data_IF_719325277758
#
_entry.id   IF_719325277758
#
_cell.length_a   1.000
_cell.length_b   1.000
_cell.length_c   1.000
_cell.angle_alpha   90.00
_cell.angle_beta   90.00
_cell.angle_gamma   90.00
#
_symmetry.space_group_name_H-M   'P 1'
#
loop_
_entity.id
_entity.type
_entity.pdbx_description
1 polymer ?
#
# COMPACT_ATOMS: atom_id res chain seq x y z
N UNK A 1 -8.48 -25.00 -7.18
CA UNK A 1 -7.50 -24.14 -7.72
C UNK A 1 -7.02 -22.48 -7.04
N UNK A 2 -6.19 -22.57 -6.16
CA UNK A 2 -5.88 -21.15 -6.18
C UNK A 2 -5.11 -20.41 -7.31
N UNK A 3 -6.52 -19.69 -7.33
CA UNK A 3 -5.27 -18.27 -8.43
C UNK A 3 -4.22 -17.55 -7.58
N UNK A 4 -3.16 -18.01 -7.67
CA UNK A 4 -1.87 -17.58 -7.71
C UNK A 4 -1.73 -16.59 -8.47
N UNK A 5 -2.44 -15.34 -7.95
CA UNK A 5 -2.30 -14.01 -8.96
C UNK A 5 -0.31 -13.55 -8.53
N UNK A 6 0.08 -13.65 -9.23
CA UNK A 6 1.68 -13.28 -9.42
C UNK A 6 1.85 -12.19 -8.40
N UNK A 7 2.70 -12.32 -7.68
CA UNK A 7 3.02 -11.26 -6.51
C UNK A 7 3.29 -10.32 -7.26
N UNK A 8 2.94 -9.01 -7.59
CA UNK A 8 3.11 -8.08 -8.04
C UNK A 8 4.20 -7.10 -7.06
N UNK A 9 5.55 -6.91 -6.88
CA UNK A 9 6.29 -6.38 -6.02
C UNK A 9 6.34 -5.12 -6.34
N UNK A 10 6.82 -3.82 -5.33
CA UNK A 10 6.57 -2.25 -5.69
C UNK A 10 7.88 -1.92 -6.34
N UNK A 11 7.82 -0.87 -7.22
CA UNK A 11 9.14 -0.84 -7.73
C UNK A 11 8.89 1.07 -8.03
N UNK A 12 7.97 1.80 -7.36
CA UNK A 12 8.11 3.16 -7.07
C UNK A 12 7.17 4.01 -6.28
N UNK A 13 7.79 4.86 -5.19
CA UNK A 13 7.14 5.64 -5.16
C UNK A 13 5.63 5.92 -5.37
N UNK A 14 5.08 6.08 -4.53
CA UNK A 14 3.45 6.33 -4.52
C UNK A 14 2.49 5.33 -5.37
N UNK A 15 2.58 4.12 -5.51
CA UNK A 15 2.34 3.18 -5.77
C UNK A 15 1.03 2.43 -4.17
N UNK A 16 0.02 2.16 -4.65
CA UNK A 16 -0.98 1.50 -3.61
C UNK A 16 -0.92 -0.35 -3.09
N UNK A 17 -0.31 -0.56 -2.01
CA UNK A 17 -0.41 -1.69 -2.48
C UNK A 17 -0.73 -2.31 -0.82
N UNK A 18 -1.16 -3.95 -0.50
CA UNK A 18 -1.39 -4.63 0.46
C UNK A 18 -0.41 -5.16 1.34
N UNK A 19 -0.37 -5.75 2.26
CA UNK A 19 0.44 -6.53 2.97
C UNK A 19 -0.04 -8.04 2.88
N UNK A 20 0.62 -8.53 2.03
CA UNK A 20 0.78 -10.35 1.76
C UNK A 20 0.05 -10.75 2.90
N UNK A 21 0.54 -10.64 4.17
CA UNK A 21 0.57 -11.60 5.58
C UNK A 21 0.24 -10.50 6.00
N UNK A 22 -0.81 -9.82 6.53
CA UNK A 22 -1.06 -9.31 7.84
C UNK A 22 -1.08 -10.34 9.08
N UNK A 23 -0.68 -9.29 10.12
CA UNK A 23 -0.51 -9.34 11.71
C UNK A 23 -2.41 -9.87 11.79
N UNK A 24 -2.47 -10.65 12.72
CA UNK A 24 -4.20 -11.01 13.46
C UNK A 24 -4.90 -10.02 13.36
N UNK A 25 -4.28 -9.21 14.12
CA UNK A 25 -5.18 -7.51 14.28
C UNK A 25 -5.30 -6.45 13.22
N UNK A 26 -4.55 -6.66 12.09
CA UNK A 26 -4.48 -5.88 10.79
C UNK A 26 -5.26 -5.86 9.51
N UNK A 27 -5.86 -5.33 9.47
CA UNK A 27 -7.21 -5.66 8.51
C UNK A 27 -6.30 -6.00 7.31
N UNK A 28 -6.52 -6.96 6.55
CA UNK A 28 -6.31 -7.43 5.38
C UNK A 28 -6.37 -7.02 4.14
N UNK A 29 -7.52 -6.26 4.04
CA UNK A 29 -7.78 -5.14 3.21
C UNK A 29 -7.53 -3.44 3.13
N UNK A 30 -6.92 -3.06 4.22
CA UNK A 30 -6.10 -1.82 4.72
C UNK A 30 -5.27 -1.70 3.09
N UNK A 31 -5.12 -0.67 2.88
CA UNK A 31 -4.39 0.22 1.42
C UNK A 31 -3.62 0.56 1.96
N UNK A 32 -2.40 0.79 1.42
CA UNK A 32 -1.04 1.43 1.78
C UNK A 32 -0.32 2.36 0.28
N UNK A 33 -0.02 3.07 0.94
CA UNK A 33 0.47 4.17 -0.26
C UNK A 33 1.98 4.45 0.40
N UNK A 34 3.33 3.90 -0.96
CA UNK A 34 4.39 3.60 -0.70
C UNK A 34 5.22 5.03 -0.57
N UNK A 35 5.80 5.36 0.61
CA UNK A 35 6.45 7.18 1.06
C UNK A 35 7.58 6.98 0.50
N UNK A 36 8.67 6.54 0.15
CA UNK A 36 9.85 6.45 -0.74
C UNK A 36 10.47 5.40 -2.01
N UNK A 37 11.31 5.43 -2.57
CA UNK A 37 11.63 4.85 -4.04
C UNK A 37 11.97 3.44 -3.86
N UNK A 38 10.76 2.06 -4.00
CA UNK A 38 11.74 0.85 -3.61
C UNK A 38 12.78 0.27 -4.35
N UNK A 39 12.87 0.83 -5.70
CA UNK A 39 13.66 0.63 -6.75
C UNK A 39 15.26 0.22 -6.65
N UNK A 40 15.76 0.87 -5.78
CA UNK A 40 17.35 0.81 -5.09
C UNK A 40 17.58 -0.27 -4.70
N UNK A 41 16.36 -0.66 -3.77
CA UNK A 41 16.46 -1.48 -2.38
C UNK A 41 16.54 -3.14 -2.54
N UNK A 42 17.00 -3.84 -2.16
CA UNK A 42 16.54 -5.26 -2.25
C UNK A 42 15.03 -5.79 -1.72
N UNK A 43 14.53 -7.06 -1.97
CA UNK A 43 13.35 -7.65 -1.47
C UNK A 43 13.05 -7.36 -0.20
N UNK A 44 14.26 -7.43 0.88
CA UNK A 44 14.21 -7.87 2.49
C UNK A 44 14.08 -6.23 2.88
N UNK A 45 14.64 -5.37 2.45
CA UNK A 45 14.50 -4.07 2.77
C UNK A 45 13.34 -3.52 3.26
N UNK A 46 12.99 -3.13 4.66
CA UNK A 46 11.82 -2.58 4.93
C UNK A 46 11.90 -1.10 4.35
N UNK A 47 10.59 -0.51 4.43
CA UNK A 47 10.15 0.70 3.12
C UNK A 47 8.80 1.01 3.85
N UNK A 48 8.90 2.30 4.16
CA UNK A 48 7.81 3.17 4.89
C UNK A 48 6.28 3.01 3.87
N UNK A 49 5.54 3.36 4.66
CA UNK A 49 4.05 2.89 3.80
C UNK A 49 3.60 3.87 5.01
N UNK A 50 2.61 4.65 4.11
CA UNK A 50 1.51 5.17 4.99
C UNK A 50 0.24 5.14 4.74
N UNK A 51 -1.13 4.09 5.32
CA UNK A 51 -2.66 4.28 5.13
C UNK A 51 -3.25 4.73 4.46
N UNK A 52 -3.84 4.24 3.51
CA UNK A 52 -4.41 5.55 2.40
C UNK A 52 -5.94 5.89 3.20
N UNK A 53 -6.47 4.89 4.19
CA UNK A 53 -7.49 5.21 4.71
C UNK A 53 -7.27 6.42 5.74
N UNK A 54 -6.04 6.53 6.46
CA UNK A 54 -5.33 7.70 7.07
C UNK A 54 -4.86 8.67 6.54
N UNK A 55 -4.22 8.72 5.61
CA UNK A 55 -4.32 9.97 4.26
C UNK A 55 -5.03 10.82 4.23
N UNK A 56 -6.31 9.78 3.84
CA UNK A 56 -7.45 11.01 3.63
C UNK A 56 -8.18 11.34 4.80
N UNK A 57 -8.24 10.73 6.00
CA UNK A 57 -8.52 11.80 7.50
C UNK A 57 -7.61 12.52 7.62
N UNK A 58 -6.34 11.99 7.57
CA UNK A 58 -5.39 12.94 7.76
C UNK A 58 -5.49 14.65 6.82
N UNK A 59 -5.71 14.39 5.47
CA UNK A 59 -5.89 15.39 4.92
C UNK A 59 -6.96 16.33 5.34
N UNK A 60 -8.59 15.89 5.88
CA UNK A 60 -9.13 16.39 6.45
C UNK A 60 -8.80 16.98 7.99
N UNK A 61 -8.13 16.62 8.75
CA UNK A 61 -7.39 16.96 10.06
C UNK A 61 -6.65 17.90 9.95
N UNK A 62 -5.72 17.77 8.97
CA UNK A 62 -4.39 18.38 9.01
C UNK A 62 -3.84 17.97 10.10
N UNK A 63 -3.35 16.50 10.18
CA UNK A 63 -2.46 15.42 10.98
C UNK A 63 -2.00 15.01 9.94
N UNK A 64 -0.43 14.07 10.44
CA UNK A 64 0.34 13.15 9.21
C UNK A 64 -0.09 12.22 9.82
N UNK A 65 -0.54 11.12 9.34
CA UNK A 65 -0.50 10.02 9.10
C UNK A 65 0.72 9.17 9.71
N UNK A 66 0.89 8.02 10.86
CA UNK A 66 1.22 6.96 11.38
C UNK A 66 1.75 6.70 9.88
N UNK A 67 3.22 6.50 10.09
CA UNK A 67 4.65 5.55 9.01
C UNK A 67 4.56 3.95 9.80
N UNK A 68 4.26 3.26 8.56
CA UNK A 68 4.29 1.51 9.30
C UNK A 68 5.65 1.39 8.42
N UNK A 69 6.34 0.40 8.51
CA UNK A 69 7.60 -0.06 7.92
C UNK A 69 7.52 -1.68 7.93
N UNK A 70 7.56 -1.90 6.45
CA UNK A 70 7.18 -3.30 6.33
C UNK A 70 8.44 -3.80 5.00
N UNK A 71 8.66 -5.29 4.88
CA UNK A 71 9.58 -5.78 4.10
C UNK A 71 8.88 -5.64 2.22
N UNK A 72 10.00 -5.44 1.18
CA UNK A 72 9.25 -5.04 -0.16
C UNK A 72 8.64 -6.25 -0.57
N UNK A 73 9.18 -7.47 0.18
CA UNK A 73 8.93 -8.87 -0.59
C UNK A 73 7.57 -9.17 0.21
N UNK A 74 7.00 -8.24 0.89
CA UNK A 74 5.52 -8.70 1.70
C UNK A 74 4.71 -8.19 1.16
N UNK A 75 4.87 -7.01 0.28
CA UNK A 75 3.91 -5.99 -0.51
C UNK A 75 3.35 -6.86 -1.54
N UNK A 76 2.15 -6.51 -1.89
CA UNK A 76 1.80 -6.40 -3.62
C UNK A 76 1.18 -5.02 -3.54
N UNK A 77 1.28 -4.66 -5.46
CA UNK A 77 0.90 -3.67 -5.78
C UNK A 77 -0.36 -4.03 -6.27
N UNK A 78 -1.57 -3.02 -5.41
CA UNK A 78 -3.02 -3.68 -5.99
C UNK A 78 -3.17 -1.68 -6.99
N UNK A 79 -2.44 -0.42 -6.78
CA UNK A 79 -2.41 0.24 -7.62
C UNK A 79 -1.27 1.02 -8.07
N UNK A 80 -1.51 1.73 -9.20
CA UNK A 80 -0.13 2.30 -9.94
C UNK A 80 0.45 3.58 -9.26
N UNK A 81 -0.84 4.43 -8.95
CA UNK A 81 -0.68 5.62 -7.85
C UNK A 81 -2.15 5.85 -7.22
N UNK A 82 -1.95 7.09 -6.24
CA UNK A 82 -3.08 7.56 -5.24
C UNK A 82 -4.41 7.72 -5.93
N UNK A 83 -4.05 8.68 -7.33
CA UNK A 83 -5.33 8.95 -8.25
C UNK A 83 -6.36 8.30 -9.04
N UNK A 84 -5.30 7.18 -9.53
CA UNK A 84 -5.78 6.25 -10.51
C UNK A 84 -6.73 5.33 -9.69
N UNK A 85 -6.61 5.22 -8.52
CA UNK A 85 -6.33 4.45 -7.55
C UNK A 85 -8.27 4.79 -6.96
N UNK A 86 -8.10 5.98 -6.42
CA UNK A 86 -9.56 6.50 -5.90
C UNK A 86 -10.53 6.92 -6.94
N UNK A 87 -9.84 7.42 -8.24
CA UNK A 87 -10.91 7.17 -9.71
C UNK A 87 -11.61 5.97 -9.50
N UNK A 88 -10.57 4.64 -9.50
CA UNK A 88 -11.27 3.27 -9.72
C UNK A 88 -12.34 2.99 -8.93
N UNK A 89 -11.68 3.57 -7.71
CA UNK A 89 -12.76 3.09 -6.54
C UNK A 89 -14.37 4.07 -6.58
N UNK A 90 -14.49 4.99 -6.68
CA UNK A 90 -15.91 5.88 -6.41
C UNK A 90 -16.59 5.32 -8.30
N UNK A 91 -16.09 5.10 -9.07
CA UNK A 91 -16.70 3.93 -9.87
C UNK A 91 -17.05 2.89 -9.48
N UNK A 92 -16.76 1.96 -8.80
CA UNK A 92 -17.04 1.00 -8.48
C UNK A 92 -16.89 0.69 -7.19
N UNK A 93 -17.39 1.31 -5.77
CA UNK A 93 -17.55 0.45 -4.55
C UNK A 93 -17.60 -0.29 -4.45
N UNK A 94 -16.58 -1.42 -3.73
CA UNK A 94 -16.96 -2.29 -3.07
C UNK A 94 -17.18 -3.05 -2.10
#
# INVERSE_FOLDING_TARGET
MENITEQVIPTKQGQIVVICNPLQDEDPNEQYMIAEDPSPYPPERQILLYSVTQILRSNASGTLPLGTSVQISDLHVVGEDLKTWVEGWNSNPI
#
